data_IF_516971609490
#
_entry.id   IF_516971609490
#
_cell.length_a   1.000
_cell.length_b   1.000
_cell.length_c   1.000
_cell.angle_alpha   90.00
_cell.angle_beta   90.00
_cell.angle_gamma   90.00
#
_symmetry.space_group_name_H-M   'P 1'
#
loop_
_entity.id
_entity.type
_entity.pdbx_description
1 polymer ?
#
# COMPACT_ATOMS: atom_id res chain seq x y z
N UNK A 1 3.93 7.78 20.42
CA UNK A 1 2.71 7.97 20.31
C UNK A 1 1.95 7.99 22.04
N UNK A 2 2.00 6.64 22.45
CA UNK A 2 1.46 7.08 24.21
C UNK A 2 1.54 7.82 25.05
N UNK A 3 3.31 8.26 25.11
CA UNK A 3 4.27 9.13 25.52
C UNK A 3 4.26 10.70 25.42
N UNK A 4 3.64 10.75 23.95
CA UNK A 4 3.02 12.12 23.71
C UNK A 4 1.12 12.06 23.73
N UNK A 5 0.49 11.37 24.22
CA UNK A 5 -0.73 11.32 25.02
C UNK A 5 -1.86 11.18 23.52
N UNK A 6 -1.05 10.62 23.19
CA UNK A 6 -1.92 9.75 21.49
C UNK A 6 -1.65 8.21 21.77
N UNK A 7 -3.15 8.01 21.59
CA UNK A 7 -3.50 6.33 22.19
C UNK A 7 -4.09 5.95 20.58
N UNK A 8 -3.35 5.24 19.78
CA UNK A 8 -3.67 4.19 18.90
C UNK A 8 -4.31 3.07 19.07
N UNK A 9 -5.19 2.87 17.70
CA UNK A 9 -5.70 1.62 17.98
C UNK A 9 -3.99 0.66 17.77
N UNK A 10 -4.79 -0.49 18.33
CA UNK A 10 -3.78 -1.69 18.76
C UNK A 10 -3.79 -2.56 17.15
N UNK A 11 -4.53 -2.44 16.26
CA UNK A 11 -4.07 -2.69 15.45
C UNK A 11 -3.33 -2.15 14.34
N UNK A 12 -2.44 -2.39 13.54
CA UNK A 12 -1.61 -1.90 12.52
C UNK A 12 -2.50 -2.56 11.25
N UNK A 13 -2.99 -1.80 10.55
CA UNK A 13 -3.31 -2.27 9.04
C UNK A 13 -2.16 -2.48 7.77
N UNK A 14 -2.36 -3.44 7.13
CA UNK A 14 -1.37 -3.63 6.12
C UNK A 14 -0.75 -4.56 6.41
N UNK A 15 0.55 -5.24 6.08
CA UNK A 15 1.37 -5.90 5.82
C UNK A 15 2.30 -5.67 7.29
N UNK A 16 2.80 -6.60 7.80
CA UNK A 16 3.33 -6.91 8.93
C UNK A 16 5.43 -6.21 8.92
N UNK A 17 5.77 -6.39 10.01
CA UNK A 17 6.85 -5.58 9.76
C UNK A 17 7.92 -6.30 8.95
N UNK A 18 8.86 -5.23 7.70
CA UNK A 18 9.36 -6.42 6.76
C UNK A 18 10.48 -5.29 6.25
N UNK A 19 11.98 -5.65 6.03
CA UNK A 19 13.28 -5.46 5.85
C UNK A 19 12.67 -4.86 4.33
N UNK A 20 12.29 -4.85 3.39
CA UNK A 20 11.49 -4.61 2.10
C UNK A 20 10.27 -4.48 2.22
N UNK A 21 9.77 -3.46 2.38
CA UNK A 21 7.82 -2.94 2.94
C UNK A 21 7.21 -2.68 1.75
N UNK A 22 6.00 -3.43 1.52
CA UNK A 22 4.96 -3.70 0.70
C UNK A 22 3.67 -2.55 0.69
N UNK A 23 3.36 -1.93 -0.42
CA UNK A 23 2.61 -1.63 -0.30
C UNK A 23 2.44 -0.13 0.97
N UNK A 24 1.37 -0.14 2.10
CA UNK A 24 1.56 0.78 2.87
C UNK A 24 1.34 0.15 4.36
N UNK A 25 1.99 0.88 5.87
CA UNK A 25 0.66 -0.07 7.06
C UNK A 25 0.34 1.48 7.73
N UNK A 26 -0.72 1.42 8.25
CA UNK A 26 -1.28 2.71 8.45
C UNK A 26 -2.05 2.15 9.82
N UNK A 27 -2.06 3.03 11.15
CA UNK A 27 -3.15 3.17 12.18
C UNK A 27 -3.69 4.28 12.03
N UNK A 28 -4.78 4.55 13.20
CA UNK A 28 -5.44 5.73 13.56
C UNK A 28 -5.75 5.93 15.24
N UNK A 29 -5.60 7.36 15.31
CA UNK A 29 -6.07 7.45 16.92
C UNK A 29 -7.04 8.57 16.91
N UNK A 30 -7.88 8.75 17.70
CA UNK A 30 -8.40 9.61 18.56
C UNK A 30 -7.58 11.41 18.80
N UNK A 31 -7.71 12.14 17.75
CA UNK A 31 -7.08 13.18 17.61
C UNK A 31 -7.75 14.60 18.60
N UNK A 32 -8.76 14.58 18.46
CA UNK A 32 -9.81 15.69 19.45
C UNK A 32 -11.27 15.32 19.15
N UNK A 33 -12.15 15.87 20.22
CA UNK A 33 -13.48 16.09 20.01
C UNK A 33 -13.89 17.42 20.11
N UNK A 34 -14.51 17.63 18.99
CA UNK A 34 -15.50 19.04 18.78
C UNK A 34 -16.77 19.14 19.49
N UNK A 35 -16.99 20.01 19.45
CA UNK A 35 -18.73 20.10 19.83
C UNK A 35 -19.26 20.72 18.87
N UNK A 36 -21.07 20.23 18.64
CA UNK A 36 -21.61 20.27 17.96
C UNK A 36 -22.80 21.43 18.13
N UNK A 37 -23.05 22.66 17.50
CA UNK A 37 -23.77 23.69 18.13
C UNK A 37 -24.70 23.58 17.56
N UNK A 38 -26.31 23.03 17.80
CA UNK A 38 -27.21 22.88 17.16
C UNK A 38 -28.37 24.13 17.31
N UNK A 39 -28.88 25.03 16.01
CA UNK A 39 -29.56 26.07 16.49
C UNK A 39 -30.81 26.09 17.06
N UNK A 40 -31.74 26.49 18.35
CA UNK A 40 -33.07 26.30 19.13
C UNK A 40 -33.95 27.44 18.31
N UNK A 41 -35.47 27.28 18.31
CA UNK A 41 -36.22 27.60 17.50
C UNK A 41 -36.16 29.01 18.46
N UNK A 42 -35.68 29.83 18.94
CA UNK A 42 -35.73 30.78 20.09
C UNK A 42 -34.36 31.60 20.10
N UNK A 43 -33.41 31.07 18.88
CA UNK A 43 -32.41 31.76 18.59
C UNK A 43 -31.34 31.18 19.20
N UNK A 44 -31.38 30.66 19.96
CA UNK A 44 -30.36 30.33 21.25
C UNK A 44 -29.44 28.60 20.41
N UNK A 45 -28.31 28.44 20.67
CA UNK A 45 -27.95 27.66 20.21
C UNK A 45 -27.51 26.46 21.60
N UNK A 46 -27.91 25.13 21.52
CA UNK A 46 -27.55 24.22 22.07
C UNK A 46 -26.49 23.63 21.90
N UNK A 47 -25.44 23.13 22.55
CA UNK A 47 -24.26 22.84 22.39
C UNK A 47 -24.08 21.01 22.46
N UNK A 48 -24.07 20.45 21.88
CA UNK A 48 -24.11 19.04 21.96
C UNK A 48 -22.43 18.16 21.51
N UNK A 49 -21.92 17.43 21.91
CA UNK A 49 -20.75 16.67 21.66
C UNK A 49 -21.11 15.41 20.87
N UNK A 50 -20.21 14.95 20.25
CA UNK A 50 -20.88 13.92 18.88
C UNK A 50 -19.63 13.09 18.16
N UNK A 51 -19.12 14.22 17.25
CA UNK A 51 -17.90 14.22 16.39
C UNK A 51 -16.84 14.42 17.15
N UNK A 52 -15.91 12.97 16.65
CA UNK A 52 -14.67 13.01 17.29
C UNK A 52 -13.87 13.09 15.48
N UNK A 53 -12.78 13.83 15.77
CA UNK A 53 -11.59 14.21 14.55
C UNK A 53 -10.55 12.66 15.01
N UNK A 54 -10.49 11.98 13.91
CA UNK A 54 -9.38 11.35 14.13
C UNK A 54 -7.89 11.92 13.07
N UNK A 55 -6.72 11.27 13.36
CA UNK A 55 -5.55 11.31 12.96
C UNK A 55 -4.90 10.01 12.40
N UNK A 56 -4.28 9.67 11.57
CA UNK A 56 -3.85 8.94 10.80
C UNK A 56 -2.64 9.03 10.54
N UNK A 57 -1.35 7.75 10.65
CA UNK A 57 -0.36 7.66 10.52
C UNK A 57 0.26 6.65 9.12
N UNK A 58 0.89 6.85 8.60
CA UNK A 58 1.20 6.22 7.44
C UNK A 58 2.62 5.36 7.15
N UNK A 59 3.10 4.58 6.83
CA UNK A 59 4.49 4.16 6.57
C UNK A 59 4.75 3.36 5.05
N UNK A 60 4.95 4.28 3.67
CA UNK A 60 4.79 3.47 2.57
C UNK A 60 5.62 2.59 2.22
N UNK A 61 5.37 1.52 1.61
CA UNK A 61 6.60 0.68 1.00
C UNK A 61 6.20 0.84 -0.33
N UNK A 62 6.52 -0.70 -1.43
CA UNK A 62 7.04 -0.84 -2.75
C UNK A 62 5.39 -0.89 -3.34
N UNK A 63 5.47 0.05 -4.73
CA UNK A 63 4.11 -0.62 -5.40
C UNK A 63 4.15 -1.87 -5.64
N UNK A 64 3.02 -2.91 -5.51
CA UNK A 64 2.98 -4.54 -6.19
C UNK A 64 2.40 -4.44 -7.23
N UNK A 65 3.01 -5.40 -8.05
CA UNK A 65 2.32 -6.05 -9.40
C UNK A 65 1.24 -6.12 -9.38
N UNK A 66 0.04 -6.86 -10.10
CA UNK A 66 -1.10 -7.79 -9.95
C UNK A 66 -0.75 -8.99 -9.18
N UNK A 67 0.72 -9.62 -9.60
CA UNK A 67 1.17 -10.78 -9.34
C UNK A 67 1.60 -10.75 -7.35
N UNK A 68 2.30 -9.80 -7.49
CA UNK A 68 2.49 -9.38 -6.13
C UNK A 68 1.44 -8.83 -5.03
N UNK A 69 0.47 -8.35 -5.24
CA UNK A 69 -1.01 -7.78 -4.77
C UNK A 69 -1.83 -9.13 -4.67
N UNK A 70 -2.02 -10.23 -5.52
CA UNK A 70 -2.29 -11.48 -5.61
C UNK A 70 -1.68 -12.68 -4.30
N UNK A 71 -0.11 -12.84 -4.30
CA UNK A 71 0.51 -13.19 -3.41
C UNK A 71 -0.13 -12.22 -1.94
N UNK A 72 0.20 -11.10 -2.18
CA UNK A 72 -0.79 -10.37 -0.60
C UNK A 72 -1.41 -11.03 -0.50
N UNK A 73 -2.66 -10.55 -1.10
CA UNK A 73 -3.98 -11.00 -0.48
C UNK A 73 -4.30 -12.00 -0.09
N UNK A 74 -3.89 -13.44 -0.73
CA UNK A 74 -3.40 -15.11 -0.37
C UNK A 74 -3.21 -14.58 1.27
N UNK A 75 -1.83 -14.29 1.17
CA UNK A 75 -1.51 -14.60 2.71
C UNK A 75 -2.04 -13.75 4.12
N UNK A 76 -2.58 -12.44 3.54
CA UNK A 76 -3.28 -11.83 4.42
C UNK A 76 -4.94 -12.83 4.64
N UNK A 77 -5.09 -13.30 3.70
CA UNK A 77 -6.39 -14.32 3.58
C UNK A 77 -5.64 -15.28 5.02
N UNK A 78 -5.02 -16.27 4.66
CA UNK A 78 -4.75 -17.12 5.20
C UNK A 78 -3.95 -16.69 6.84
N UNK A 79 -3.84 -15.31 7.13
CA UNK A 79 -3.57 -15.12 8.33
C UNK A 79 -4.98 -15.25 9.33
N UNK A 80 -6.10 -14.24 8.26
CA UNK A 80 -7.26 -14.24 8.96
C UNK A 80 -8.19 -15.11 9.11
N UNK A 81 -7.87 -16.28 7.92
CA UNK A 81 -8.60 -17.50 8.28
C UNK A 81 -7.72 -18.29 9.68
N UNK A 82 -6.71 -17.77 9.99
CA UNK A 82 -6.07 -18.12 11.61
C UNK A 82 -6.65 -17.53 12.43
N UNK A 83 -6.54 -16.44 12.34
CA UNK A 83 -6.98 -15.02 13.75
C UNK A 83 -7.57 -14.07 12.78
N UNK A 84 -8.35 -13.93 13.15
CA UNK A 84 -9.26 -12.52 12.81
C UNK A 84 -9.06 -11.26 13.85
N UNK A 85 -8.73 -10.24 13.96
CA UNK A 85 -8.46 -9.02 14.29
C UNK A 85 -10.22 -8.47 15.13
N UNK A 86 -10.01 -8.60 16.62
CA UNK A 86 -10.86 -8.38 17.66
C UNK A 86 -11.01 -6.81 16.92
N UNK A 87 -12.06 -6.26 17.19
CA UNK A 87 -12.41 -4.83 16.93
C UNK A 87 -11.77 -3.96 18.13
N UNK A 88 -11.84 -4.56 19.29
CA UNK A 88 -11.64 -3.83 20.79
C UNK A 88 -9.89 -4.09 21.18
N UNK A 89 -9.55 -4.82 19.68
CA UNK A 89 -8.08 -5.15 19.99
C UNK A 89 -7.41 -6.15 20.61
N UNK A 90 -8.16 -6.85 21.53
CA UNK A 90 -7.62 -7.54 22.69
C UNK A 90 -7.12 -8.97 22.24
N UNK A 91 -7.11 -9.37 21.20
CA UNK A 91 -6.01 -10.45 20.22
C UNK A 91 -5.58 -9.81 19.33
N UNK A 92 -4.78 -8.21 19.50
CA UNK A 92 -3.62 -7.46 18.56
C UNK A 92 -2.88 -8.55 18.17
N UNK A 93 -1.77 -9.10 19.76
CA UNK A 93 -0.53 -9.72 19.74
C UNK A 93 -0.70 -11.04 18.84
N UNK A 94 -1.88 -11.80 19.00
CA UNK A 94 -1.83 -12.88 17.76
C UNK A 94 -2.33 -12.99 16.60
N UNK A 95 -3.22 -11.91 16.11
CA UNK A 95 -3.41 -11.52 15.33
C UNK A 95 -1.83 -11.42 14.28
N UNK A 96 -0.75 -10.35 15.08
CA UNK A 96 -0.04 -10.09 14.50
C UNK A 96 1.08 -11.14 14.56
N UNK A 97 1.32 -12.10 14.98
CA UNK A 97 1.64 -13.33 15.32
C UNK A 97 1.46 -13.97 13.68
N UNK A 98 0.12 -14.01 13.82
CA UNK A 98 -0.40 -15.09 12.85
C UNK A 98 -0.44 -14.43 11.29
N UNK A 99 -0.11 -12.85 11.16
CA UNK A 99 0.13 -12.37 10.00
C UNK A 99 1.71 -12.22 9.91
N UNK A 100 2.36 -12.31 10.60
CA UNK A 100 3.77 -12.20 10.67
C UNK A 100 4.44 -13.62 10.34
N UNK A 101 3.86 -14.48 10.88
CA UNK A 101 4.22 -16.07 10.01
C UNK A 101 3.35 -16.46 9.00
N UNK A 102 2.21 -15.89 8.66
CA UNK A 102 1.69 -16.30 7.14
C UNK A 102 2.61 -15.16 5.81
N UNK A 103 3.46 -13.88 6.04
CA UNK A 103 3.60 -13.51 5.55
C UNK A 103 5.38 -13.91 5.74
N UNK A 104 5.66 -14.81 5.73
CA UNK A 104 7.23 -15.56 5.55
C UNK A 104 6.93 -16.10 4.00
N UNK A 105 5.85 -16.36 3.41
CA UNK A 105 5.58 -16.60 2.42
C UNK A 105 5.74 -15.52 1.50
N UNK A 106 6.13 -14.48 1.88
CA UNK A 106 6.20 -12.97 0.99
C UNK A 106 7.94 -12.69 0.73
N UNK A 107 8.85 -13.06 -0.24
CA UNK A 107 9.95 -12.38 -0.27
C UNK A 107 10.48 -11.34 0.32
N UNK A 108 11.18 -10.93 1.28
CA UNK A 108 11.80 -9.77 2.25
C UNK A 108 13.15 -9.46 1.92
N UNK A 109 13.88 -9.53 0.68
CA UNK A 109 14.67 -9.29 -0.18
C UNK A 109 14.14 -8.70 -1.15
N UNK A 110 14.93 -7.29 -1.67
CA UNK A 110 14.47 -6.50 -3.36
C UNK A 110 14.64 -6.60 -4.33
N UNK A 111 15.98 -7.98 -4.46
CA UNK A 111 16.42 -9.01 -5.46
C UNK A 111 15.39 -9.95 -6.01
N UNK A 112 14.68 -10.13 -4.66
CA UNK A 112 14.03 -11.67 -5.19
C UNK A 112 12.61 -11.15 -5.28
N UNK A 113 12.20 -9.89 -5.01
CA UNK A 113 11.17 -9.49 -5.05
C UNK A 113 10.83 -9.09 -6.21
N UNK A 114 11.78 -8.27 -6.83
CA UNK A 114 11.96 -8.22 -8.36
C UNK A 114 12.30 -8.95 -9.33
N UNK A 115 13.02 -10.10 -9.10
CA UNK A 115 13.17 -11.23 -10.00
C UNK A 115 12.16 -12.11 -9.83
N UNK A 116 10.88 -12.39 -9.06
CA UNK A 116 9.73 -12.99 -8.52
C UNK A 116 8.67 -12.15 -9.60
N UNK A 117 8.65 -10.68 -9.94
CA UNK A 117 7.82 -9.63 -10.70
C UNK A 117 6.82 -9.70 -9.43
N UNK A 118 6.99 -9.07 -8.35
CA UNK A 118 6.37 -8.80 -7.18
C UNK A 118 5.82 -7.34 -7.11
N UNK A 119 7.02 -6.53 -7.66
CA UNK A 119 6.88 -5.54 -6.99
C UNK A 119 7.69 -4.53 -8.08
N UNK A 120 6.95 -3.34 -7.98
CA UNK A 120 7.83 -2.33 -9.35
C UNK A 120 9.10 -1.68 -9.06
N UNK A 121 9.79 -1.67 -9.91
CA UNK A 121 11.25 -1.18 -9.60
C UNK A 121 11.42 0.03 -10.68
N UNK A 122 12.33 1.14 -10.55
CA UNK A 122 13.05 2.16 -11.33
C UNK A 122 14.57 1.45 -11.51
N UNK A 123 14.91 1.55 -12.70
CA UNK A 123 16.16 0.98 -13.08
C UNK A 123 17.00 2.47 -13.61
N UNK A 124 18.24 2.11 -13.35
CA UNK A 124 18.87 3.60 -13.82
C UNK A 124 20.85 3.00 -13.88
N UNK A 125 21.45 3.52 -14.62
CA UNK A 125 22.90 3.35 -14.83
C UNK A 125 23.65 3.81 -13.40
N UNK A 126 24.62 3.23 -12.89
CA UNK A 126 25.26 3.91 -12.01
C UNK A 126 26.39 4.72 -12.31
N UNK A 127 27.21 5.23 -11.84
CA UNK A 127 28.45 5.80 -12.24
C UNK A 127 29.25 5.27 -12.90
N UNK A 128 29.79 3.66 -12.84
CA UNK A 128 30.21 3.12 -13.24
C UNK A 128 29.97 2.75 -14.70
N UNK A 129 28.09 2.71 -14.83
CA UNK A 129 27.63 1.62 -15.86
C UNK A 129 27.52 3.00 -16.92
N UNK A 130 27.59 3.97 -16.60
CA UNK A 130 28.16 5.55 -17.37
C UNK A 130 28.79 5.81 -18.25
N UNK A 131 30.29 5.41 -17.38
CA UNK A 131 31.35 5.46 -17.99
C UNK A 131 31.93 4.50 -18.63
N UNK A 132 31.34 3.65 -18.50
CA UNK A 132 31.45 2.60 -19.75
C UNK A 132 31.02 2.65 -21.26
N UNK A 133 30.21 3.51 -21.13
CA UNK A 133 29.42 4.34 -22.43
C UNK A 133 28.81 3.13 -23.62
N UNK A 134 28.14 2.27 -23.03
CA UNK A 134 27.58 0.66 -23.64
C UNK A 134 27.92 -0.18 -22.22
N UNK A 135 26.61 -1.23 -22.67
CA UNK A 135 27.07 -1.96 -21.95
C UNK A 135 26.05 -3.50 -22.73
N UNK A 136 26.55 -4.06 -22.65
CA UNK A 136 26.62 -5.26 -24.29
C UNK A 136 26.45 -6.38 -23.64
N UNK A 137 25.53 -6.50 -22.16
CA UNK A 137 25.02 -7.45 -21.40
C UNK A 137 23.24 -7.08 -21.50
N UNK A 138 22.92 -8.53 -20.93
CA UNK A 138 20.98 -8.22 -20.41
C UNK A 138 21.49 -7.60 -18.95
N UNK A 139 20.21 -7.37 -18.29
CA UNK A 139 19.68 -6.45 -17.51
C UNK A 139 20.45 -7.10 -16.25
N UNK A 140 20.16 -8.62 -16.08
CA UNK A 140 20.76 -8.77 -15.05
C UNK A 140 21.99 -9.38 -14.73
N UNK A 141 22.88 -9.40 -16.01
CA UNK A 141 24.35 -9.55 -15.75
C UNK A 141 24.88 -7.97 -15.82
N UNK A 142 24.17 -6.93 -16.06
CA UNK A 142 24.47 -5.99 -15.87
C UNK A 142 24.13 -4.93 -14.39
N UNK A 143 22.98 -5.57 -14.03
CA UNK A 143 22.96 -5.67 -12.11
C UNK A 143 23.94 -6.21 -11.22
N UNK A 144 24.26 -7.49 -11.70
CA UNK A 144 25.21 -8.58 -11.05
C UNK A 144 26.53 -7.71 -10.81
N UNK A 145 26.84 -7.16 -12.04
CA UNK A 145 28.42 -6.06 -12.16
C UNK A 145 28.09 -4.83 -11.84
N UNK A 146 27.17 -4.40 -11.12
CA UNK A 146 26.96 -3.03 -10.46
C UNK A 146 27.06 -2.10 -11.20
N UNK A 147 26.47 -2.18 -12.53
CA UNK A 147 26.56 -1.01 -13.63
C UNK A 147 25.08 -0.63 -13.73
N UNK A 148 24.28 -1.25 -13.42
CA UNK A 148 22.77 -0.87 -12.87
C UNK A 148 22.43 -1.16 -11.81
N UNK A 149 21.35 -0.21 -11.20
CA UNK A 149 20.83 -0.69 -10.15
C UNK A 149 19.65 0.01 -10.48
N UNK A 150 18.36 -0.98 -9.20
CA UNK A 150 17.50 -0.86 -9.39
C UNK A 150 17.13 0.13 -7.87
N UNK A 151 15.86 0.79 -7.97
CA UNK A 151 15.13 1.29 -7.04
C UNK A 151 13.26 1.16 -6.32
N UNK A 152 12.81 0.48 -5.73
CA UNK A 152 11.98 0.24 -5.39
C UNK A 152 10.86 1.46 -6.02
N UNK A 153 9.92 1.49 -6.70
CA UNK A 153 8.97 2.45 -6.70
C UNK A 153 8.03 2.60 -5.55
N UNK A 154 7.83 3.58 -4.88
CA UNK A 154 7.05 3.61 -3.36
C UNK A 154 5.16 3.25 -4.09
N UNK A 155 5.04 3.04 -3.40
CA UNK A 155 3.12 2.83 -3.35
C UNK A 155 2.64 4.35 -2.94
N UNK A 156 2.24 4.87 -3.95
CA UNK A 156 1.23 5.81 -3.63
C UNK A 156 -0.08 6.20 -3.50
N UNK A 157 -0.69 5.18 -4.06
CA UNK A 157 -2.22 4.65 -3.53
C UNK A 157 -2.55 4.48 -2.18
N UNK A 158 -3.63 3.79 -1.92
CA UNK A 158 -4.04 3.49 -0.57
C UNK A 158 -4.77 1.84 -0.58
N UNK A 159 -4.57 1.42 0.62
CA UNK A 159 -5.22 -0.11 0.73
C UNK A 159 -6.73 0.07 1.07
N UNK A 160 -7.41 -1.10 0.10
CA UNK A 160 -8.55 -1.18 -0.31
C UNK A 160 -9.45 -1.13 0.97
N UNK A 161 -9.06 -1.44 1.93
CA UNK A 161 -9.79 -1.24 3.20
C UNK A 161 -10.23 -0.16 4.24
N UNK A 162 -8.82 0.29 4.31
CA UNK A 162 -8.57 1.43 5.44
C UNK A 162 -9.78 2.37 5.59
N UNK A 163 -10.66 2.76 4.01
CA UNK A 163 -11.55 3.96 4.75
C UNK A 163 -12.96 2.99 5.64
N UNK A 164 -13.11 1.76 4.54
CA UNK A 164 -13.96 0.84 5.30
C UNK A 164 -14.05 0.72 6.79
N UNK A 165 -13.21 0.52 7.49
CA UNK A 165 -13.24 0.34 9.28
C UNK A 165 -13.78 1.54 9.44
N UNK A 166 -13.27 2.81 8.95
CA UNK A 166 -14.48 4.20 9.74
C UNK A 166 -15.34 4.01 9.47
N UNK A 167 -16.13 3.45 7.99
CA UNK A 167 -17.76 2.99 7.71
C UNK A 167 -18.08 1.75 8.50
N UNK A 168 -17.51 0.48 8.88
CA UNK A 168 -18.41 -0.34 9.35
C UNK A 168 -18.62 -0.15 10.89
N UNK A 169 -17.60 0.48 11.55
CA UNK A 169 -17.77 0.58 13.03
C UNK A 169 -18.70 1.57 13.13
N UNK A 170 -19.21 2.34 12.54
CA UNK A 170 -20.09 3.33 12.41
C UNK A 170 -21.69 2.63 11.85
N UNK A 171 -21.73 1.33 11.11
CA UNK A 171 -23.16 0.79 10.33
C UNK A 171 -23.11 -0.39 11.16
N UNK A 172 -22.21 -1.28 12.23
CA UNK A 172 -22.77 -2.55 12.48
C UNK A 172 -22.35 -3.14 11.26
N UNK A 173 -21.27 -4.49 12.48
CA UNK A 173 -20.44 -5.80 11.18
C UNK A 173 -21.77 -6.64 11.22
N UNK A 174 -21.73 -6.35 9.33
CA UNK A 174 -21.93 -7.73 8.53
C UNK A 174 -22.15 -6.61 6.56
N UNK A 175 -21.11 -7.12 6.61
CA UNK A 175 -20.71 -7.58 5.04
C UNK A 175 -19.55 -7.22 4.37
N UNK A 176 -18.71 -8.41 3.90
CA UNK A 176 -17.90 -8.56 3.44
C UNK A 176 -18.33 -8.77 1.76
N UNK A 177 -18.53 -7.31 1.58
CA UNK A 177 -18.63 -7.07 -0.16
C UNK A 177 -17.46 -7.44 -0.90
N UNK A 178 -16.93 -8.68 -1.44
CA UNK A 178 -16.27 -8.84 -2.93
C UNK A 178 -16.40 -7.96 -3.94
N UNK A 179 -14.80 -7.20 -3.76
CA UNK A 179 -14.69 -6.66 -5.02
C UNK A 179 -14.77 -6.50 -6.76
N UNK A 180 -15.76 -7.02 -7.13
CA UNK A 180 -15.84 -6.65 -8.28
C UNK A 180 -15.93 -5.52 -9.24
N UNK A 181 -15.13 -5.32 -10.04
CA UNK A 181 -15.96 -3.80 -10.64
C UNK A 181 -17.26 -3.50 -10.98
N UNK A 182 -17.67 -3.30 -9.76
CA UNK A 182 -19.45 -2.82 -10.22
C UNK A 182 -20.17 -1.48 -10.78
N UNK A 183 -21.00 -2.23 -10.64
CA UNK A 183 -21.79 -0.56 -11.58
C UNK A 183 -21.33 0.35 -10.74
N UNK A 184 -21.02 0.68 -9.78
CA UNK A 184 -20.72 1.90 -8.96
C UNK A 184 -19.59 2.68 -9.93
N UNK A 185 -18.51 1.76 -10.22
CA UNK A 185 -17.41 2.59 -11.05
C UNK A 185 -17.98 3.39 -12.05
N UNK A 186 -18.80 2.60 -12.81
CA UNK A 186 -18.95 3.45 -13.97
C UNK A 186 -19.71 4.43 -13.25
N UNK A 187 -20.63 4.49 -12.40
CA UNK A 187 -21.22 5.57 -12.06
C UNK A 187 -20.44 6.71 -11.36
N UNK A 188 -19.39 6.08 -10.66
CA UNK A 188 -18.48 6.81 -9.87
C UNK A 188 -17.66 8.16 -11.49
N UNK A 189 -16.87 6.99 -12.29
CA UNK A 189 -16.35 7.84 -13.01
C UNK A 189 -17.49 9.08 -14.07
N UNK A 190 -18.23 8.51 -14.34
CA UNK A 190 -19.44 9.78 -14.76
C UNK A 190 -19.51 10.96 -13.63
N UNK A 191 -20.14 10.59 -12.51
CA UNK A 191 -20.35 11.72 -11.59
C UNK A 191 -18.89 12.63 -11.27
N UNK A 192 -17.58 11.98 -11.25
CA UNK A 192 -16.28 12.54 -11.49
C UNK A 192 -16.14 13.47 -12.72
N UNK A 193 -16.77 12.97 -13.73
CA UNK A 193 -16.54 13.52 -15.25
C UNK A 193 -15.44 12.59 -15.97
N UNK A 194 -14.64 11.83 -15.22
CA UNK A 194 -13.35 11.19 -16.61
C UNK A 194 -13.44 10.02 -15.38
N UNK A 195 -12.40 9.34 -16.70
CA UNK A 195 -12.28 7.82 -15.81
C UNK A 195 -11.17 7.75 -14.73
N UNK A 196 -11.30 6.76 -14.22
CA UNK A 196 -10.16 6.76 -12.88
C UNK A 196 -9.08 6.02 -13.58
N UNK A 197 -7.83 6.68 -13.15
CA UNK A 197 -6.60 6.11 -13.68
C UNK A 197 -6.19 4.50 -13.20
N UNK A 198 -6.01 3.63 -14.39
CA UNK A 198 -5.45 2.44 -14.02
C UNK A 198 -4.18 2.39 -12.92
N UNK A 199 -4.10 2.26 -11.74
CA UNK A 199 -2.74 2.18 -10.97
C UNK A 199 -1.41 1.35 -11.29
N UNK A 200 -2.00 0.24 -11.62
CA UNK A 200 -1.23 -1.03 -12.19
C UNK A 200 -0.53 -0.49 -13.45
N UNK A 201 -1.16 -0.23 -14.35
CA UNK A 201 -0.76 0.57 -15.75
C UNK A 201 0.22 1.77 -15.38
N UNK A 202 -0.09 2.75 -14.55
CA UNK A 202 0.77 3.98 -13.93
C UNK A 202 2.03 3.47 -13.99
N UNK A 203 2.35 2.39 -12.99
CA UNK A 203 3.77 1.86 -12.25
C UNK A 203 4.11 1.03 -13.16
N UNK A 204 3.25 0.11 -14.04
CA UNK A 204 4.38 -0.23 -15.03
C UNK A 204 4.89 0.45 -15.93
N UNK A 205 4.08 1.62 -16.39
CA UNK A 205 4.61 2.75 -17.24
C UNK A 205 5.86 3.40 -16.67
N UNK A 206 5.55 3.67 -15.26
CA UNK A 206 7.04 4.37 -14.44
C UNK A 206 8.31 3.07 -14.92
N UNK A 207 8.31 1.91 -14.42
CA UNK A 207 9.30 0.46 -14.23
C UNK A 207 9.58 1.08 -15.77
N UNK A 208 9.03 0.94 -17.09
CA UNK A 208 8.93 0.71 -18.36
C UNK A 208 9.99 2.51 -18.93
N UNK A 209 9.58 3.20 -18.28
CA UNK A 209 9.96 4.12 -19.13
C UNK A 209 11.40 4.85 -18.25
N UNK A 210 11.73 3.98 -17.08
CA UNK A 210 13.02 4.22 -16.40
C UNK A 210 13.80 2.76 -16.89
N UNK A 211 13.90 1.86 -17.30
CA UNK A 211 14.36 1.13 -18.54
C UNK A 211 14.95 1.10 -19.79
N UNK A 212 13.51 1.73 -20.32
CA UNK A 212 14.06 2.48 -21.14
C UNK A 212 15.25 3.60 -21.71
N UNK A 213 14.99 4.62 -20.38
CA UNK A 213 16.25 5.49 -20.12
C UNK A 213 17.75 4.26 -20.18
N UNK A 214 17.90 3.73 -18.99
CA UNK A 214 18.79 3.19 -19.24
C UNK A 214 19.14 1.85 -20.47
N UNK A 215 18.32 1.77 -21.05
CA UNK A 215 18.68 0.90 -22.46
C UNK A 215 19.27 2.09 -23.20
N UNK A 216 18.73 2.82 -23.58
CA UNK A 216 19.26 3.80 -24.09
C UNK A 216 20.61 4.95 -23.71
N UNK A 217 20.69 4.74 -22.44
CA UNK A 217 22.48 4.97 -21.97
C UNK A 217 23.02 4.08 -22.38
N UNK A 218 23.27 2.98 -22.52
CA UNK A 218 23.74 1.88 -23.44
C UNK A 218 23.34 0.76 -23.03
N UNK A 219 22.22 0.15 -22.29
CA UNK A 219 22.26 -1.31 -21.70
C UNK A 219 21.76 -1.72 -23.13
N UNK A 220 22.61 -2.94 -23.68
CA UNK A 220 21.96 -3.89 -24.80
C UNK A 220 20.34 -4.58 -24.55
N UNK A 221 19.04 -4.62 -25.43
CA UNK A 221 18.13 -5.07 -25.39
C UNK A 221 17.81 -6.24 -25.85
N UNK A 222 17.69 -7.18 -24.17
CA UNK A 222 17.49 -8.07 -23.70
C UNK A 222 15.98 -8.25 -23.89
N UNK A 223 15.32 -9.13 -24.14
CA UNK A 223 13.85 -9.09 -23.80
C UNK A 223 13.53 -9.37 -23.07
N UNK A 224 12.79 -8.42 -22.33
CA UNK A 224 11.74 -9.43 -21.19
C UNK A 224 9.99 -9.42 -21.79
N UNK A 225 10.41 -10.77 -21.52
CA UNK A 225 9.09 -11.67 -21.65
C UNK A 225 8.10 -11.13 -20.20
#
# INVERSE_FOLDING_TARGET
MPEEGIVPKAIVEGPPTRRCPILLRQTSFKALEEAVSFPEVDGSSRSGSHTARFGEIEQRGIALTPKGRALYDRLLNEARERCRPAADGSNAAEYEAALAEAFRGFPDDWNAIRRHGLGYFSYSLTAEGQRRGGIDMDLEAAIDAGLVRFDPIVYEDFLPVSAAGIFQSNLGDDATQEFVASPNQKMFERDLGAAVLDEFAHYAGTMRASLERCLRGGLAAAAVE
#
